data_IF_871547128868
#
_entry.id   IF_871547128868
#
_cell.length_a   1.000
_cell.length_b   1.000
_cell.length_c   1.000
_cell.angle_alpha   90.00
_cell.angle_beta   90.00
_cell.angle_gamma   90.00
#
_symmetry.space_group_name_H-M   'P 1'
#
loop_
_entity.id
_entity.type
_entity.pdbx_description
1 polymer ?
#
# COMPACT_ATOMS: atom_id res chain seq x y z
N UNK A 1 -9.28 -1.31 -20.92
CA UNK A 1 -9.12 -2.57 -21.69
C UNK A 1 -9.03 -3.61 -20.71
N UNK A 2 -7.87 -4.42 -20.32
CA UNK A 2 -8.33 -5.80 -19.65
C UNK A 2 -8.86 -6.01 -18.40
N UNK A 3 -9.29 -4.77 -17.43
CA UNK A 3 -10.39 -4.56 -16.71
C UNK A 3 -11.85 -5.16 -17.13
N UNK A 4 -11.77 -4.68 -17.69
CA UNK A 4 -13.29 -5.01 -18.45
C UNK A 4 -13.86 -6.27 -18.90
N UNK A 5 -12.49 -6.58 -19.50
CA UNK A 5 -12.53 -8.27 -20.28
C UNK A 5 -12.69 -9.09 -18.71
N UNK A 6 -12.18 -8.77 -17.60
CA UNK A 6 -11.78 -9.72 -16.37
C UNK A 6 -13.22 -9.60 -16.05
N UNK A 7 -14.14 -8.48 -16.13
CA UNK A 7 -15.63 -7.91 -15.77
C UNK A 7 -16.49 -9.00 -16.47
N UNK A 8 -16.41 -9.02 -17.65
CA UNK A 8 -17.06 -9.76 -18.76
C UNK A 8 -16.88 -11.40 -18.30
N UNK A 9 -15.48 -12.00 -18.13
CA UNK A 9 -14.74 -13.20 -18.00
C UNK A 9 -14.39 -13.49 -19.16
N UNK A 10 -13.79 -12.71 -20.37
CA UNK A 10 -13.40 -13.03 -21.74
C UNK A 10 -11.99 -13.09 -21.92
N UNK A 11 -11.69 -14.33 -22.00
CA UNK A 11 -10.01 -14.58 -22.04
C UNK A 11 -9.43 -14.95 -20.74
N UNK A 12 -10.01 -14.83 -19.79
CA UNK A 12 -10.12 -14.10 -18.07
C UNK A 12 -8.25 -14.66 -17.89
N UNK A 13 -7.99 -15.94 -18.01
CA UNK A 13 -6.67 -15.68 -17.49
C UNK A 13 -5.64 -14.68 -18.42
N UNK A 14 -6.20 -14.81 -19.44
CA UNK A 14 -5.08 -13.80 -20.07
C UNK A 14 -5.39 -12.33 -19.78
N UNK A 15 -6.71 -12.02 -19.49
CA UNK A 15 -7.05 -10.56 -19.27
C UNK A 15 -6.08 -10.59 -17.93
N UNK A 16 -6.96 -11.22 -16.98
CA UNK A 16 -5.91 -11.30 -16.12
C UNK A 16 -4.27 -11.11 -15.15
N UNK A 17 -3.48 -11.93 -16.30
CA UNK A 17 -2.47 -11.79 -16.73
C UNK A 17 -1.79 -10.34 -17.25
N UNK A 18 -2.22 -9.92 -18.46
CA UNK A 18 -2.13 -8.90 -19.02
C UNK A 18 -2.34 -7.77 -17.79
N UNK A 19 -3.54 -8.16 -16.96
CA UNK A 19 -3.90 -7.09 -16.29
C UNK A 19 -2.66 -6.65 -14.96
N UNK A 20 -2.49 -8.09 -14.71
CA UNK A 20 -1.43 -7.43 -13.28
C UNK A 20 -0.26 -7.19 -14.19
N UNK A 21 0.26 -7.69 -15.51
CA UNK A 21 1.74 -7.49 -15.81
C UNK A 21 1.21 -6.01 -15.84
N UNK A 22 0.49 -4.91 -16.69
CA UNK A 22 0.25 -3.69 -16.81
C UNK A 22 0.22 -2.79 -14.92
N UNK A 23 -0.18 -3.55 -14.65
CA UNK A 23 -0.57 -2.67 -13.25
C UNK A 23 0.77 -2.87 -12.59
N UNK A 24 1.45 -3.99 -12.90
CA UNK A 24 3.01 -3.92 -11.79
C UNK A 24 3.86 -3.35 -12.73
N UNK A 25 4.60 -3.21 -13.74
CA UNK A 25 4.73 -1.85 -14.37
C UNK A 25 4.89 -0.68 -14.61
N UNK A 26 3.29 0.04 -14.14
CA UNK A 26 2.65 1.25 -13.84
C UNK A 26 3.22 1.73 -12.40
N UNK A 27 3.17 0.66 -11.52
CA UNK A 27 3.15 0.85 -10.39
C UNK A 27 4.86 0.93 -10.37
N UNK A 28 5.89 0.04 -10.99
CA UNK A 28 7.09 0.22 -10.96
C UNK A 28 8.03 1.22 -11.14
N UNK A 29 7.62 2.15 -12.38
CA UNK A 29 7.97 3.18 -13.31
C UNK A 29 6.62 4.47 -12.49
N UNK A 30 6.02 4.12 -11.45
CA UNK A 30 5.61 5.48 -10.67
C UNK A 30 6.15 5.33 -9.06
N UNK A 31 7.34 5.69 -8.79
CA UNK A 31 8.05 5.63 -7.52
C UNK A 31 7.19 6.69 -6.85
N UNK A 32 6.93 8.00 -7.12
CA UNK A 32 6.30 9.05 -6.54
C UNK A 32 5.09 9.24 -6.28
N UNK A 33 4.29 7.69 -6.70
CA UNK A 33 3.08 7.72 -6.41
C UNK A 33 2.76 6.04 -5.65
N UNK A 34 3.80 6.01 -4.46
CA UNK A 34 3.77 4.76 -4.00
C UNK A 34 2.68 4.52 -2.93
N UNK A 35 2.04 3.25 -3.57
CA UNK A 35 0.64 3.21 -1.58
C UNK A 35 1.03 1.91 -2.06
N UNK A 36 0.83 1.47 -0.37
CA UNK A 36 0.35 0.28 -0.07
C UNK A 36 -1.19 -0.84 -1.14
N UNK A 37 -1.95 -0.19 -0.89
CA UNK A 37 -3.57 -0.62 -1.71
C UNK A 37 -2.74 -0.64 -3.35
N UNK A 38 -2.10 0.02 -3.84
CA UNK A 38 -1.20 -0.24 -4.78
C UNK A 38 -0.92 -1.81 -5.15
N UNK A 39 0.11 -1.83 -4.73
CA UNK A 39 1.06 -3.33 -3.64
C UNK A 39 0.06 -4.19 -3.48
N UNK A 40 -1.13 -4.23 -3.01
CA UNK A 40 -2.00 -5.08 -2.45
C UNK A 40 -2.99 -5.68 -4.10
N UNK A 41 -3.12 -4.57 -5.19
CA UNK A 41 -3.85 -4.88 -5.95
C UNK A 41 -2.90 -5.89 -7.12
N UNK A 42 -1.70 -5.81 -7.04
CA UNK A 42 -0.51 -6.65 -7.99
C UNK A 42 -1.03 -7.90 -7.29
N UNK A 43 -0.65 -7.97 -5.83
CA UNK A 43 -1.10 -8.64 -5.12
C UNK A 43 -2.05 -10.14 -5.55
N UNK A 44 -2.92 -9.20 -5.59
CA UNK A 44 -4.47 -9.81 -5.62
C UNK A 44 -4.56 -9.97 -6.87
N UNK A 45 -4.30 -9.43 -8.15
CA UNK A 45 -4.33 -9.68 -9.53
C UNK A 45 -3.55 -11.02 -9.95
N UNK A 46 -2.49 -10.70 -9.33
CA UNK A 46 -1.41 -12.33 -9.43
C UNK A 46 -2.26 -13.08 -8.83
N UNK A 47 -2.91 -13.30 -7.44
CA UNK A 47 -3.64 -14.49 -7.23
C UNK A 47 -4.94 -14.85 -7.69
N UNK A 48 -4.97 -13.98 -8.73
CA UNK A 48 -6.40 -13.70 -9.48
C UNK A 48 -6.04 -14.60 -11.43
N UNK A 49 -4.90 -14.46 -11.32
CA UNK A 49 -4.40 -14.90 -13.07
C UNK A 49 -4.74 -16.78 -12.55
N UNK A 50 -4.09 -17.15 -11.06
CA UNK A 50 -4.86 -18.36 -10.81
C UNK A 50 -5.87 -19.36 -10.66
N UNK A 51 -7.10 -18.67 -10.67
CA UNK A 51 -8.52 -18.33 -9.93
C UNK A 51 -8.78 -18.87 -11.05
N UNK A 52 -10.65 -19.90 -11.19
CA UNK A 52 -11.09 -20.42 -11.95
C UNK A 52 -12.35 -19.47 -11.92
N UNK A 53 -12.64 -18.20 -11.82
CA UNK A 53 -13.20 -17.31 -11.89
C UNK A 53 -13.94 -16.85 -12.93
N UNK A 54 -13.72 -17.44 -13.63
CA UNK A 54 -14.74 -17.19 -15.42
C UNK A 54 -15.47 -18.19 -15.38
N UNK A 55 -15.57 -19.64 -14.77
CA UNK A 55 -15.88 -20.69 -14.59
C UNK A 55 -17.77 -20.82 -14.72
N UNK A 56 -18.29 -19.74 -14.61
CA UNK A 56 -19.64 -20.02 -14.51
C UNK A 56 -20.39 -18.85 -15.37
N UNK A 57 -20.72 -17.59 -14.44
CA UNK A 57 -21.43 -16.17 -15.83
C UNK A 57 -20.55 -15.53 -16.47
N UNK A 58 -19.81 -16.23 -17.11
CA UNK A 58 -18.94 -15.33 -18.25
C UNK A 58 -19.17 -15.39 -19.27
N UNK A 59 -18.35 -14.58 -20.48
CA UNK A 59 -18.14 -14.44 -21.99
C UNK A 59 -17.39 -15.99 -22.31
N UNK A 60 -16.34 -16.46 -21.44
CA UNK A 60 -15.24 -17.87 -21.38
C UNK A 60 -16.25 -18.88 -21.26
N UNK A 61 -17.84 -18.81 -20.57
CA UNK A 61 -18.65 -20.19 -20.39
C UNK A 61 -19.46 -19.78 -21.52
N UNK A 62 -20.04 -18.72 -22.10
CA UNK A 62 -21.31 -18.32 -23.40
C UNK A 62 -19.90 -19.73 -24.27
N UNK A 63 -18.80 -18.95 -24.46
CA UNK A 63 -18.42 -19.19 -25.83
C UNK A 63 -17.28 -21.00 -26.04
N UNK A 64 -17.21 -21.23 -24.10
CA UNK A 64 -17.32 -22.56 -24.37
C UNK A 64 -17.97 -23.25 -22.97
N UNK A 65 -19.19 -24.04 -23.23
CA UNK A 65 -20.01 -24.52 -22.25
C UNK A 65 -19.27 -25.58 -21.18
N UNK A 66 -18.65 -25.98 -21.84
CA UNK A 66 -17.36 -27.83 -21.27
C UNK A 66 -16.95 -27.14 -20.09
N UNK A 67 -16.65 -25.33 -19.31
CA UNK A 67 -16.04 -25.19 -18.56
C UNK A 67 -16.65 -24.99 -17.65
N UNK A 68 -17.74 -24.87 -17.67
CA UNK A 68 -19.11 -24.28 -16.49
C UNK A 68 -19.15 -25.05 -15.13
N UNK A 69 -18.92 -24.45 -13.87
CA UNK A 69 -18.98 -25.06 -12.88
C UNK A 69 -19.74 -24.03 -11.91
N UNK A 70 -20.45 -24.70 -11.35
CA UNK A 70 -21.18 -23.82 -10.18
C UNK A 70 -20.24 -23.41 -8.71
N UNK A 71 -19.27 -25.01 -8.20
CA UNK A 71 -18.56 -24.28 -7.27
C UNK A 71 -17.29 -24.14 -7.58
N UNK A 72 -16.49 -23.79 -6.75
CA UNK A 72 -14.70 -23.55 -6.58
C UNK A 72 -14.00 -24.40 -5.24
N UNK A 73 -12.87 -24.34 -5.65
CA UNK A 73 -12.23 -25.17 -4.35
C UNK A 73 -12.00 -24.17 -3.42
N UNK A 74 -12.59 -24.76 -1.38
CA UNK A 74 -12.20 -23.54 -0.84
C UNK A 74 -11.65 -23.26 -0.55
N UNK A 75 -10.12 -22.98 -1.37
CA UNK A 75 -8.81 -22.58 -0.84
C UNK A 75 -8.84 -21.65 -1.52
N UNK A 76 -9.90 -20.74 -2.80
CA UNK A 76 -9.72 -19.67 -3.61
C UNK A 76 -10.43 -18.44 -2.71
N UNK A 77 -11.44 -18.89 -1.85
CA UNK A 77 -12.03 -17.61 -0.89
C UNK A 77 -10.70 -17.45 0.04
N UNK A 78 -10.48 -18.74 1.03
CA UNK A 78 -8.66 -18.17 1.69
C UNK A 78 -7.80 -18.31 1.70
N UNK A 79 -7.21 -18.27 0.79
CA UNK A 79 -6.51 -17.30 -0.17
C UNK A 79 -6.43 -15.62 0.02
N UNK A 80 -7.70 -14.96 -0.32
CA UNK A 80 -8.00 -13.41 0.38
C UNK A 80 -8.65 -13.55 1.33
N UNK A 81 -8.79 -14.83 2.39
CA UNK A 81 -8.95 -14.30 3.76
C UNK A 81 -7.65 -13.84 4.83
N UNK A 82 -6.81 -14.85 4.19
CA UNK A 82 -5.72 -15.05 4.82
C UNK A 82 -4.64 -13.45 4.27
N UNK A 83 -4.34 -13.47 3.08
CA UNK A 83 -3.89 -11.73 2.52
C UNK A 83 -4.72 -10.74 3.65
N UNK A 84 -6.09 -10.47 3.55
CA UNK A 84 -6.50 -9.83 3.86
C UNK A 84 -6.55 -9.43 5.17
N UNK A 85 -6.30 -10.27 6.27
CA UNK A 85 -6.27 -11.26 7.85
C UNK A 85 -4.29 -9.89 7.65
N UNK A 86 -3.67 -10.49 7.32
CA UNK A 86 -2.00 -9.89 7.47
C UNK A 86 -2.24 -8.90 7.09
N UNK A 87 -2.68 -8.14 6.28
CA UNK A 87 -2.80 -6.45 5.99
C UNK A 87 -3.57 -5.87 7.02
N UNK A 88 -4.90 -6.23 7.77
CA UNK A 88 -5.37 -5.32 8.23
C UNK A 88 -4.92 -5.83 10.15
N UNK A 89 -4.16 -6.89 10.30
CA UNK A 89 -3.41 -7.14 11.35
C UNK A 89 -2.47 -5.82 11.20
N UNK A 90 -1.10 -6.23 10.35
CA UNK A 90 -0.31 -5.19 10.52
C UNK A 90 -1.14 -3.18 10.81
N UNK A 91 -1.92 -3.15 9.61
CA UNK A 91 -2.99 -1.94 9.40
C UNK A 91 -3.17 -1.56 11.13
N UNK A 92 -3.35 -2.22 11.99
CA UNK A 92 -3.68 -2.07 13.24
C UNK A 92 -2.54 -1.61 13.72
N UNK A 93 -1.26 -3.07 13.98
CA UNK A 93 -0.11 -2.62 14.82
C UNK A 93 0.62 -1.53 14.57
N UNK A 94 0.78 -0.94 13.07
CA UNK A 94 1.16 0.32 12.68
C UNK A 94 0.57 1.52 13.08
N UNK A 95 -0.59 1.60 13.80
CA UNK A 95 -1.41 2.52 14.42
C UNK A 95 -0.88 2.86 15.74
N UNK A 96 -0.20 1.66 16.36
CA UNK A 96 0.07 1.61 17.77
C UNK A 96 1.45 2.21 18.00
N UNK A 97 1.59 3.49 17.86
CA UNK A 97 2.70 4.19 17.92
C UNK A 97 2.85 5.88 18.54
N UNK A 98 3.46 6.35 19.31
CA UNK A 98 3.23 7.74 20.37
C UNK A 98 1.61 8.60 19.83
N UNK A 99 2.49 8.96 18.52
CA UNK A 99 1.47 10.37 17.72
C UNK A 99 0.43 10.02 17.46
N UNK A 100 -0.02 8.97 17.33
CA UNK A 100 -1.25 7.84 16.80
C UNK A 100 -1.92 7.92 18.49
N UNK A 101 -1.51 7.44 19.48
CA UNK A 101 -2.02 7.58 20.39
C UNK A 101 -2.38 8.62 21.42
N UNK A 102 -1.37 9.05 21.31
CA UNK A 102 -1.35 10.69 21.86
C UNK A 102 -2.66 11.44 21.25
N UNK A 103 -3.07 10.82 19.94
CA UNK A 103 -4.07 11.66 19.08
C UNK A 103 -3.02 12.89 18.14
N UNK A 104 -2.03 13.28 18.24
CA UNK A 104 -1.54 14.46 17.34
C UNK A 104 -1.81 14.14 15.86
N UNK A 105 -1.47 12.81 15.53
CA UNK A 105 -1.77 12.71 13.93
C UNK A 105 -2.92 12.70 13.91
N UNK A 106 -3.76 11.81 13.81
CA UNK A 106 -5.40 11.89 13.86
C UNK A 106 -5.68 13.53 13.95
N UNK A 107 -5.51 14.13 15.06
CA UNK A 107 -5.62 15.47 15.05
C UNK A 107 -5.13 16.08 13.41
N UNK A 108 -4.26 16.09 13.41
CA UNK A 108 -3.51 17.03 12.43
C UNK A 108 -4.37 16.40 11.18
N UNK A 109 -4.57 15.25 10.85
CA UNK A 109 -5.13 14.82 9.46
C UNK A 109 -6.67 15.39 9.73
N UNK A 110 -7.49 15.27 11.08
CA UNK A 110 -9.20 16.40 10.60
C UNK A 110 -8.68 17.63 10.38
N UNK A 111 -7.87 18.67 10.77
CA UNK A 111 -7.22 20.13 10.85
C UNK A 111 -7.81 19.93 9.61
N UNK A 112 -6.95 19.41 8.72
CA UNK A 112 -6.63 19.18 7.41
C UNK A 112 -8.10 19.19 6.56
N UNK A 113 -9.29 19.00 6.78
CA UNK A 113 -10.76 18.56 6.42
C UNK A 113 -11.54 20.07 6.85
N UNK A 114 -10.93 20.57 7.87
CA UNK A 114 -12.31 21.91 8.11
C UNK A 114 -12.96 22.47 7.13
N UNK A 115 -12.26 22.72 5.88
CA UNK A 115 -13.37 23.33 4.63
C UNK A 115 -13.79 22.10 4.03
N UNK A 116 -14.09 21.14 4.26
CA UNK A 116 -15.20 19.77 3.84
C UNK A 116 -16.40 20.53 4.40
N UNK A 117 -17.28 20.56 2.68
CA UNK A 117 -18.83 20.59 2.71
C UNK A 117 -20.07 19.77 4.10
N UNK A 118 -20.17 20.41 4.81
CA UNK A 118 -21.37 19.77 5.55
C UNK A 118 -20.87 19.04 6.80
N UNK A 119 -19.77 18.53 6.88
CA UNK A 119 -19.17 17.97 8.00
C UNK A 119 -17.85 18.02 8.52
N UNK A 120 -17.14 19.28 7.69
CA UNK A 120 -15.54 19.46 8.01
C UNK A 120 -16.28 20.42 9.45
N UNK A 121 -16.82 21.15 10.08
CA UNK A 121 -17.18 21.09 11.77
C UNK A 121 -17.36 20.10 12.55
N UNK A 122 -17.93 19.34 12.08
CA UNK A 122 -18.48 18.16 12.83
C UNK A 122 -16.52 17.24 12.90
N UNK A 123 -15.87 17.09 11.88
CA UNK A 123 -14.67 16.68 12.13
C UNK A 123 -13.70 17.01 13.08
N UNK A 124 -14.07 18.52 13.37
CA UNK A 124 -13.06 19.28 14.23
C UNK A 124 -13.76 18.80 16.06
N UNK A 125 -14.85 18.28 16.29
CA UNK A 125 -15.07 17.89 17.68
C UNK A 125 -14.00 17.13 18.34
N UNK A 126 -14.38 17.25 19.77
CA UNK A 126 -13.04 16.63 20.65
C UNK A 126 -13.13 14.92 20.92
N UNK A 127 -14.19 14.39 20.38
CA UNK A 127 -14.30 13.26 19.94
C UNK A 127 -13.94 12.44 18.99
N UNK A 128 -13.90 13.05 17.60
CA UNK A 128 -13.66 12.38 16.68
C UNK A 128 -12.22 12.27 16.65
N UNK A 129 -11.30 12.69 16.88
CA UNK A 129 -9.64 12.11 16.94
C UNK A 129 -9.39 10.99 17.55
N UNK A 130 -9.89 11.06 18.98
CA UNK A 130 -10.31 9.77 19.69
C UNK A 130 -11.00 8.29 18.92
N UNK A 131 -12.30 8.40 18.65
CA UNK A 131 -12.71 7.73 17.98
C UNK A 131 -12.09 7.15 16.49
N UNK A 132 -11.50 8.15 15.69
CA UNK A 132 -10.72 7.55 14.53
C UNK A 132 -9.24 7.11 14.93
N UNK A 133 -8.34 7.38 15.99
CA UNK A 133 -7.60 6.83 16.35
C UNK A 133 -7.65 5.29 17.24
N UNK A 134 -8.15 5.09 17.73
CA UNK A 134 -8.98 3.66 18.44
C UNK A 134 -9.93 3.29 17.87
N UNK A 135 -10.98 3.63 17.25
CA UNK A 135 -11.97 2.91 16.66
C UNK A 135 -11.03 2.16 15.80
N UNK A 136 -10.20 2.90 14.71
CA UNK A 136 -9.38 2.83 13.50
C UNK A 136 -8.48 1.16 13.99
N UNK A 137 -7.56 1.56 15.28
CA UNK A 137 -7.59 0.49 15.62
C UNK A 137 -7.94 -0.52 15.86
N UNK A 138 -8.87 -0.51 16.46
CA UNK A 138 -9.73 -1.99 17.57
C UNK A 138 -10.72 -2.58 15.80
N UNK A 139 -10.99 -1.42 14.54
CA UNK A 139 -11.16 -2.16 13.68
C UNK A 139 -10.22 -3.03 12.60
N UNK A 140 -9.39 -2.41 12.60
CA UNK A 140 -8.42 -3.19 11.81
C UNK A 140 -7.92 -4.72 12.24
N UNK A 141 -8.05 -4.58 13.75
CA UNK A 141 -7.49 -5.49 14.40
C UNK A 141 -8.58 -6.74 14.28
N UNK A 142 -9.59 -6.17 14.49
CA UNK A 142 -10.95 -7.19 14.73
C UNK A 142 -11.97 -7.44 13.13
N UNK A 143 -11.85 -6.73 12.61
CA UNK A 143 -12.40 -6.68 11.26
C UNK A 143 -12.81 -8.07 10.93
N UNK A 144 -11.49 -8.74 10.14
CA UNK A 144 -11.19 -10.58 10.28
C UNK A 144 -11.83 -11.23 11.07
N UNK A 145 -11.73 -10.79 12.25
CA UNK A 145 -12.14 -12.32 13.29
C UNK A 145 -13.74 -12.40 13.15
N UNK A 146 -14.14 -10.85 13.13
CA UNK A 146 -15.28 -10.47 13.66
C UNK A 146 -15.74 -10.98 12.43
N UNK A 147 -15.49 -10.85 11.23
CA UNK A 147 -16.65 -11.78 10.04
C UNK A 147 -16.43 -13.04 9.99
N UNK A 148 -15.32 -13.80 10.49
CA UNK A 148 -15.20 -15.18 10.17
C UNK A 148 -15.99 -15.58 11.52
N UNK A 149 -16.56 -14.89 12.59
CA UNK A 149 -16.95 -15.06 13.84
C UNK A 149 -18.87 -14.95 13.73
N UNK A 150 -19.82 -16.29 12.94
CA UNK A 150 -21.01 -16.37 12.68
C UNK A 150 -21.73 -15.20 13.49
N UNK A 151 -21.55 -15.22 14.81
CA UNK A 151 -22.43 -14.01 15.34
C UNK A 151 -22.40 -12.93 15.19
N UNK A 152 -21.11 -12.22 15.08
CA UNK A 152 -20.67 -10.81 14.65
C UNK A 152 -20.60 -10.23 13.61
N UNK A 153 -20.66 -11.29 12.94
CA UNK A 153 -20.59 -10.92 11.12
C UNK A 153 -21.46 -9.31 10.56
N UNK A 154 -22.99 -9.81 10.71
CA UNK A 154 -23.68 -8.38 10.08
C UNK A 154 -23.36 -7.19 11.35
N UNK A 155 -22.88 -7.04 12.44
CA UNK A 155 -22.42 -6.22 12.38
C UNK A 155 -21.51 -5.50 12.98
N UNK A 156 -20.45 -6.65 12.02
CA UNK A 156 -19.05 -5.80 11.66
C UNK A 156 -19.04 -5.84 10.18
N UNK A 157 -19.86 -6.24 9.52
CA UNK A 157 -20.20 -5.75 8.14
C UNK A 157 -20.54 -4.27 7.96
N UNK A 158 -21.52 -3.86 8.94
CA UNK A 158 -22.34 -2.74 8.46
C UNK A 158 -21.60 -1.70 9.29
N UNK A 159 -20.62 -1.81 10.46
CA UNK A 159 -19.34 -1.11 10.70
C UNK A 159 -18.41 -0.68 9.69
N UNK A 160 -18.36 -1.92 8.75
CA UNK A 160 -16.92 -1.83 7.41
C UNK A 160 -17.56 -1.21 6.55
N UNK A 161 -18.85 -0.65 6.18
CA UNK A 161 -19.67 -0.07 5.38
C UNK A 161 -19.21 1.25 5.61
N UNK A 162 -19.80 1.63 7.24
CA UNK A 162 -19.38 2.83 7.67
C UNK A 162 -17.88 3.24 7.24
N UNK A 163 -16.99 2.34 8.18
CA UNK A 163 -15.35 2.57 8.30
C UNK A 163 -15.03 3.08 6.89
N UNK A 164 -15.53 2.45 5.78
CA UNK A 164 -15.11 2.23 4.63
C UNK A 164 -15.58 3.83 4.01
N UNK A 165 -17.16 3.55 3.79
CA UNK A 165 -17.07 4.98 2.89
C UNK A 165 -16.33 6.38 3.91
N UNK A 166 -16.23 6.06 5.59
CA UNK A 166 -15.57 7.29 5.96
C UNK A 166 -14.52 7.33 5.78
N UNK A 167 -13.29 6.79 5.18
CA UNK A 167 -12.13 6.34 4.52
C UNK A 167 -12.34 7.02 3.48
N UNK A 168 -13.12 7.03 1.86
CA UNK A 168 -13.17 6.65 1.13
C UNK A 168 -13.86 8.56 1.00
N UNK A 169 -14.32 9.19 2.15
CA UNK A 169 -15.25 10.28 1.14
C UNK A 169 -13.94 11.64 2.39
N UNK A 170 -13.70 10.96 3.38
CA UNK A 170 -12.82 12.13 4.56
C UNK A 170 -11.14 11.97 4.15
N UNK A 171 -10.60 10.59 3.89
CA UNK A 171 -9.54 10.36 3.87
C UNK A 171 -9.15 10.13 2.39
N UNK A 172 -9.55 9.89 1.23
CA UNK A 172 -9.80 9.91 -0.33
C UNK A 172 -8.82 8.75 -0.64
N UNK A 173 -8.57 7.61 0.65
CA UNK A 173 -8.22 6.11 0.08
C UNK A 173 -7.98 5.52 -1.45
N UNK A 174 -8.39 6.00 -2.39
CA UNK A 174 -8.49 5.57 -3.49
C UNK A 174 -9.52 4.63 -3.53
N UNK A 175 -8.93 3.36 -4.34
CA UNK A 175 -10.21 2.22 -4.72
C UNK A 175 -10.24 1.02 -3.43
N UNK A 176 -9.61 1.17 -2.04
CA UNK A 176 -8.94 0.22 -1.43
C UNK A 176 -10.83 -0.02 -0.68
N UNK A 177 -11.46 1.31 0.20
CA UNK A 177 -12.89 1.36 0.40
C UNK A 177 -13.83 0.10 0.11
N UNK A 178 -13.72 0.25 -1.52
CA UNK A 178 -15.02 -0.34 -2.10
C UNK A 178 -14.38 -1.60 -2.77
N UNK A 179 -13.18 -2.19 -2.62
CA UNK A 179 -12.67 -3.47 -2.75
C UNK A 179 -12.92 -4.38 -1.44
N UNK A 180 -12.13 -3.57 -0.08
CA UNK A 180 -12.50 -4.15 0.76
C UNK A 180 -14.08 -4.55 0.87
N UNK A 181 -14.78 -3.98 0.98
CA UNK A 181 -16.41 -3.74 1.03
C UNK A 181 -16.46 -5.42 -0.04
N UNK A 182 -16.09 -4.98 -1.31
CA UNK A 182 -16.87 -6.17 -1.92
C UNK A 182 -16.07 -7.72 -1.63
N UNK A 183 -14.84 -7.67 -1.12
CA UNK A 183 -13.92 -8.74 -0.19
C UNK A 183 -14.21 -9.61 0.74
N UNK A 184 -15.87 -8.61 1.42
CA UNK A 184 -16.61 -8.73 2.12
C UNK A 184 -17.34 -10.48 2.32
N UNK A 185 -17.88 -10.44 0.79
CA UNK A 185 -18.19 -11.38 0.29
C UNK A 185 -18.35 -12.90 0.50
N UNK A 186 -16.66 -13.08 0.48
CA UNK A 186 -16.22 -14.51 0.87
C UNK A 186 -16.43 -14.42 2.24
N UNK A 187 -16.76 -13.60 3.29
CA UNK A 187 -17.78 -14.16 4.91
C UNK A 187 -18.86 -14.68 4.62
N UNK A 188 -19.29 -14.06 3.94
CA UNK A 188 -20.92 -14.69 3.68
C UNK A 188 -21.33 -16.47 3.57
N UNK A 189 -22.08 -16.89 3.54
CA UNK A 189 -22.87 -17.87 3.34
C UNK A 189 -22.96 -18.24 1.76
N UNK A 190 -22.43 -18.80 1.01
CA UNK A 190 -22.84 -19.16 -0.46
C UNK A 190 -24.46 -18.90 -0.62
N UNK A 191 -25.42 -19.36 0.17
CA UNK A 191 -26.04 -19.38 -0.14
C UNK A 191 -27.14 -18.15 -0.01
N UNK A 192 -26.74 -17.27 0.89
CA UNK A 192 -26.95 -15.90 1.18
C UNK A 192 -26.89 -15.00 0.29
N UNK A 193 -25.75 -14.93 -0.51
CA UNK A 193 -25.20 -13.96 -1.76
C UNK A 193 -25.94 -14.63 -3.05
N UNK A 194 -25.82 -16.22 -3.41
CA UNK A 194 -26.58 -16.78 -4.72
C UNK A 194 -28.30 -15.86 -4.57
N UNK A 195 -29.20 -15.99 -3.10
CA UNK A 195 -30.17 -15.69 -3.11
C UNK A 195 -30.32 -14.34 -3.19
N UNK A 196 -29.39 -13.24 -3.00
CA UNK A 196 -29.35 -11.63 -3.12
C UNK A 196 -28.74 -11.36 -4.42
N UNK A 197 -27.67 -12.09 -5.16
CA UNK A 197 -27.36 -11.82 -6.64
C UNK A 197 -26.90 -12.34 -7.52
N UNK A 198 -27.50 -13.46 -7.07
CA UNK A 198 -27.01 -14.79 -8.48
C UNK A 198 -28.44 -15.79 -8.12
N UNK A 199 -29.75 -15.44 -8.17
CA UNK A 199 -30.85 -16.12 -8.11
C UNK A 199 -31.16 -17.23 -9.00
N UNK A 200 -30.80 -16.94 -10.02
CA UNK A 200 -30.60 -18.01 -11.37
C UNK A 200 -29.55 -18.84 -11.32
N UNK A 201 -28.79 -19.06 -10.52
CA UNK A 201 -27.85 -20.11 -9.84
C UNK A 201 -27.99 -21.13 -9.19
N UNK A 202 -27.73 -22.58 -9.41
CA UNK A 202 -27.95 -23.57 -8.69
C UNK A 202 -27.52 -23.90 -7.37
N UNK A 203 -28.09 -23.91 -6.26
CA UNK A 203 -26.61 -24.52 -5.10
C UNK A 203 -26.58 -25.44 -5.07
N UNK A 204 -25.27 -25.38 -5.53
CA UNK A 204 -24.45 -26.35 -5.06
C UNK A 204 -23.94 -27.27 -3.29
N UNK A 205 -24.88 -28.47 -3.04
CA UNK A 205 -24.98 -28.46 -2.14
C UNK A 205 -24.49 -30.36 -1.45
N UNK A 206 -23.88 -30.96 -2.80
CA UNK A 206 -22.97 -31.83 -2.51
C UNK A 206 -21.73 -32.21 -1.96
N UNK A 207 -21.27 -31.06 -1.52
CA UNK A 207 -20.22 -31.11 -0.74
C UNK A 207 -18.59 -31.81 -0.83
N UNK A 208 -18.41 -32.15 -1.65
CA UNK A 208 -17.56 -33.33 -2.31
C UNK A 208 -16.41 -32.72 -2.16
N UNK A 209 -15.46 -33.55 -1.48
CA UNK A 209 -14.00 -33.10 -1.29
C UNK A 209 -13.45 -33.57 -2.19
N UNK A 210 -13.09 -33.04 -3.38
CA UNK A 210 -12.21 -33.30 -4.43
C UNK A 210 -10.66 -32.77 -4.17
N UNK A 211 -9.65 -33.91 -3.97
CA UNK A 211 -8.21 -33.39 -3.32
C UNK A 211 -7.52 -33.76 -5.10
N UNK A 212 -7.27 -32.55 -5.25
CA UNK A 212 -6.15 -32.38 -6.89
C UNK A 212 -4.64 -32.51 -6.29
N UNK A 213 -4.06 -33.38 -7.86
CA UNK A 213 -3.02 -33.69 -7.37
C UNK A 213 -2.19 -32.53 -7.99
N UNK A 214 -2.30 -31.07 -7.80
CA UNK A 214 -2.00 -29.87 -7.36
C UNK A 214 -1.84 -29.33 -5.96
N UNK A 215 -2.14 -30.30 -4.92
CA UNK A 215 -2.61 -29.80 -3.74
C UNK A 215 -1.04 -29.71 -3.13
N UNK A 216 -0.02 -30.72 -3.01
CA UNK A 216 1.23 -30.38 -2.14
C UNK A 216 1.89 -28.89 -3.00
N UNK A 217 2.25 -28.89 -3.93
CA UNK A 217 2.59 -27.97 -5.15
C UNK A 217 1.75 -26.28 -4.38
N UNK A 218 0.42 -25.91 -4.58
CA UNK A 218 -0.31 -25.38 -4.07
C UNK A 218 0.36 -24.82 -2.77
N UNK A 219 0.19 -25.91 -1.71
CA UNK A 219 0.22 -25.68 -0.13
C UNK A 219 1.62 -25.39 -0.05
N UNK A 220 2.77 -25.69 -0.78
CA UNK A 220 4.34 -25.01 -0.65
C UNK A 220 4.06 -23.94 -1.31
N UNK A 221 3.77 -23.52 -2.27
CA UNK A 221 3.47 -22.08 -2.49
C UNK A 221 3.12 -20.80 -1.65
N UNK A 222 1.85 -21.67 -1.35
CA UNK A 222 1.10 -20.59 -0.41
C UNK A 222 1.49 -20.29 0.78
N UNK A 223 2.68 -21.29 1.89
CA UNK A 223 3.08 -21.29 2.70
C UNK A 223 4.40 -20.31 2.54
N UNK A 224 5.30 -20.59 1.26
CA UNK A 224 6.09 -19.39 0.78
C UNK A 224 5.68 -17.92 0.61
N UNK A 225 4.75 -18.10 -0.08
CA UNK A 225 4.05 -16.90 -0.29
C UNK A 225 3.22 -16.07 1.02
N UNK A 226 3.13 -16.62 2.17
CA UNK A 226 2.58 -16.46 2.96
C UNK A 226 3.53 -15.53 3.92
N UNK A 227 4.61 -16.76 4.32
CA UNK A 227 5.66 -16.71 4.78
C UNK A 227 6.28 -15.07 4.38
N UNK A 228 6.47 -15.16 3.20
CA UNK A 228 7.08 -13.76 2.76
C UNK A 228 6.19 -12.74 2.73
N UNK A 229 4.77 -12.75 2.86
CA UNK A 229 3.78 -11.22 3.45
C UNK A 229 4.18 -11.20 4.89
N UNK A 230 4.19 -11.97 5.97
CA UNK A 230 4.29 -11.33 7.28
C UNK A 230 5.66 -11.32 6.75
N UNK A 231 7.19 -12.10 6.60
CA UNK A 231 8.02 -11.43 7.10
C UNK A 231 8.49 -10.25 6.23
N UNK A 232 7.85 -9.54 4.82
CA UNK A 232 8.62 -8.44 4.53
C UNK A 232 8.41 -7.45 5.24
N UNK A 233 6.80 -6.67 5.73
CA UNK A 233 6.51 -5.94 6.73
C UNK A 233 7.52 -5.93 7.84
N UNK A 234 7.69 -6.93 8.13
CA UNK A 234 9.03 -6.89 9.66
C UNK A 234 10.42 -6.08 9.41
N UNK A 235 11.27 -6.50 7.91
CA UNK A 235 11.82 -5.74 8.01
C UNK A 235 12.47 -4.59 8.07
N UNK A 236 11.54 -3.60 8.95
CA UNK A 236 12.28 -2.37 8.75
C UNK A 236 12.35 -2.70 10.37
N UNK A 237 12.57 -3.84 11.36
CA UNK A 237 12.44 -3.69 12.46
C UNK A 237 14.63 -4.08 12.52
N UNK A 238 14.86 -4.23 11.26
CA UNK A 238 16.39 -4.93 11.31
C UNK A 238 16.92 -3.74 10.56
N UNK A 239 16.56 -2.52 10.61
CA UNK A 239 17.45 -1.12 10.22
C UNK A 239 17.66 -0.15 11.74
N UNK A 240 18.64 0.23 11.37
CA UNK A 240 18.53 1.56 12.72
C UNK A 240 17.87 2.61 12.56
N UNK A 241 17.38 2.75 13.96
CA UNK A 241 15.99 4.43 13.60
C UNK A 241 14.62 4.02 13.65
N UNK A 242 14.02 4.87 13.51
CA UNK A 242 12.46 5.05 13.60
C UNK A 242 11.90 5.10 11.87
N UNK A 243 11.34 3.93 11.44
CA UNK A 243 10.92 3.57 10.01
C UNK A 243 9.97 5.35 9.32
N UNK A 244 9.49 6.00 10.12
CA UNK A 244 9.02 7.39 10.30
C UNK A 244 9.96 8.12 9.73
N UNK A 245 10.81 8.15 9.99
CA UNK A 245 12.48 8.96 10.06
C UNK A 245 12.95 8.44 9.01
N UNK A 246 13.68 7.69 8.75
CA UNK A 246 14.58 7.03 7.72
C UNK A 246 14.24 6.15 5.94
N UNK A 247 12.62 6.07 6.46
CA UNK A 247 12.13 5.76 5.65
C UNK A 247 12.55 3.99 4.75
N UNK A 248 13.39 3.63 5.72
CA UNK A 248 13.80 2.19 5.38
C UNK A 248 13.16 1.44 5.66
N UNK A 249 12.80 0.19 5.40
CA UNK A 249 11.56 -0.69 5.35
C UNK A 249 10.04 0.09 5.41
N UNK A 250 10.24 0.90 4.86
CA UNK A 250 8.45 1.60 4.60
C UNK A 250 7.57 1.08 3.51
N UNK A 251 8.40 0.60 2.73
CA UNK A 251 7.05 0.40 1.84
C UNK A 251 6.90 -0.64 1.75
N UNK A 252 6.14 -1.63 0.79
CA UNK A 252 5.60 -3.20 1.05
C UNK A 252 5.15 -3.33 2.27
N UNK A 253 4.84 -2.71 3.46
CA UNK A 253 4.69 -3.04 4.48
C UNK A 253 3.29 -2.81 5.26
N UNK A 254 2.95 -2.72 4.77
CA UNK A 254 1.02 -2.58 5.30
C UNK A 254 0.74 -1.26 5.98
N UNK A 255 1.71 -0.43 6.10
CA UNK A 255 1.93 0.94 6.64
C UNK A 255 1.02 2.29 5.80
N UNK A 256 0.06 2.32 6.22
CA UNK A 256 -0.55 3.21 5.37
C UNK A 256 -1.18 4.04 6.55
N UNK A 257 -0.68 5.70 5.99
CA UNK A 257 -1.41 6.27 6.20
C UNK A 257 -1.13 7.05 7.74
N UNK A 258 0.45 6.41 8.51
CA UNK A 258 0.72 7.00 9.37
C UNK A 258 1.43 8.30 9.51
N UNK A 259 1.84 8.91 8.97
CA UNK A 259 1.83 10.38 9.21
C UNK A 259 2.15 10.98 7.88
N UNK A 260 2.33 12.60 8.77
CA UNK A 260 2.29 13.67 7.45
C UNK A 260 4.28 13.66 7.23
N UNK A 261 4.61 14.46 6.50
CA UNK A 261 6.23 14.49 6.29
C UNK A 261 6.10 15.79 5.23
N UNK A 262 6.55 17.06 5.28
CA UNK A 262 7.66 17.58 4.33
C UNK A 262 8.91 18.01 4.38
N UNK A 263 9.60 18.60 3.62
CA UNK A 263 10.75 18.57 3.58
C UNK A 263 11.36 19.94 2.79
N UNK A 264 12.35 20.63 3.30
CA UNK A 264 13.21 21.52 2.57
C UNK A 264 14.70 21.13 2.35
N UNK A 265 14.75 20.81 1.11
CA UNK A 265 16.10 20.27 0.36
C UNK A 265 16.57 21.04 -0.58
N UNK A 266 17.46 21.29 -0.61
CA UNK A 266 18.72 22.25 -1.88
C UNK A 266 19.91 21.13 -2.36
N UNK A 267 20.05 21.11 -3.28
CA UNK A 267 21.10 20.13 -3.98
C UNK A 267 21.95 21.57 -4.35
N UNK A 268 23.61 20.72 -3.81
CA UNK A 268 24.64 21.52 -4.71
C UNK A 268 25.41 20.08 -5.29
N UNK A 269 25.94 21.18 -6.34
CA UNK A 269 26.59 20.61 -7.45
C UNK A 269 28.09 21.03 -7.79
N UNK A 270 29.19 19.90 -7.32
CA UNK A 270 30.68 20.86 -7.68
C UNK A 270 31.32 19.87 -8.50
N UNK A 271 31.69 20.56 -9.67
CA UNK A 271 32.65 20.14 -10.50
C UNK A 271 34.02 19.49 -10.03
N UNK A 272 34.09 18.78 -10.10
CA UNK A 272 35.86 18.21 -9.69
C UNK A 272 36.28 18.84 -10.23
N UNK A 273 36.66 19.30 -11.62
CA UNK A 273 37.63 19.63 -12.23
C UNK A 273 37.68 20.86 -12.58
N UNK A 274 37.02 21.79 -12.23
CA UNK A 274 36.95 23.19 -11.92
C UNK A 274 36.36 23.93 -10.37
N UNK A 275 36.29 23.01 -9.26
CA UNK A 275 35.82 23.12 -8.28
C UNK A 275 34.56 24.81 -8.45
N UNK A 276 34.32 24.29 -9.51
CA UNK A 276 32.57 25.61 -9.31
C UNK A 276 31.38 24.89 -9.19
N UNK A 277 30.85 26.00 -7.97
CA UNK A 277 29.87 25.19 -7.30
C UNK A 277 28.25 26.06 -7.83
N UNK A 278 27.39 25.06 -7.89
CA UNK A 278 26.18 25.48 -7.98
C UNK A 278 24.83 25.34 -7.29
N UNK A 279 23.90 25.63 -7.09
CA UNK A 279 22.73 25.32 -6.36
C UNK A 279 21.47 24.70 -7.85
N UNK A 280 20.73 23.53 -7.48
CA UNK A 280 20.24 22.87 -8.42
C UNK A 280 18.90 23.70 -8.24
N UNK A 281 17.92 23.96 -9.28
CA UNK A 281 16.73 24.33 -9.20
C UNK A 281 15.69 23.01 -9.62
N UNK A 282 15.14 22.30 -8.58
CA UNK A 282 14.68 21.12 -9.16
C UNK A 282 13.31 20.94 -9.90
N UNK A 283 12.54 22.21 -10.31
CA UNK A 283 11.68 22.32 -11.07
C UNK A 283 11.97 22.09 -12.52
N UNK A 284 13.64 22.43 -12.56
CA UNK A 284 14.06 22.21 -13.75
C UNK A 284 14.44 20.89 -14.64
N UNK A 285 14.01 19.88 -13.36
CA UNK A 285 14.26 18.13 -13.56
C UNK A 285 13.20 17.38 -13.53
N UNK A 286 12.21 17.75 -12.23
CA UNK A 286 11.04 17.02 -11.61
C UNK A 286 9.95 17.80 -12.09
N UNK A 287 8.89 16.73 -11.58
CA UNK A 287 7.39 17.60 -11.79
C UNK A 287 6.97 17.57 -9.86
N UNK A 288 6.10 18.76 -9.78
CA UNK A 288 5.67 18.75 -8.42
C UNK A 288 5.78 17.59 -7.96
N UNK A 289 5.24 16.35 -8.28
CA UNK A 289 5.16 15.02 -7.01
C UNK A 289 5.96 14.82 -6.81
N UNK A 290 7.49 14.85 -7.78
CA UNK A 290 8.26 14.47 -7.69
C UNK A 290 9.40 15.16 -6.72
N UNK A 291 8.99 16.47 -6.50
CA UNK A 291 9.99 17.32 -5.74
C UNK A 291 9.07 17.14 -4.37
N UNK A 292 8.24 16.73 -4.11
CA UNK A 292 7.53 16.62 -2.78
C UNK A 292 8.78 15.71 -2.14
N UNK A 293 8.92 14.55 -3.22
CA UNK A 293 9.30 12.96 -2.42
C UNK A 293 10.75 13.45 -2.48
N UNK A 294 11.64 13.62 -3.57
CA UNK A 294 13.05 14.33 -3.76
C UNK A 294 13.35 15.31 -2.39
N UNK A 295 12.55 15.90 -1.92
CA UNK A 295 12.48 16.57 -0.62
C UNK A 295 12.71 16.19 0.58
N UNK A 296 11.87 14.82 0.64
CA UNK A 296 11.51 14.43 2.31
C UNK A 296 12.18 12.90 1.95
N UNK A 297 12.08 11.81 0.99
CA UNK A 297 12.40 10.56 1.18
C UNK A 297 13.93 10.53 0.64
N UNK A 298 14.87 9.85 1.76
CA UNK A 298 16.13 9.27 1.36
C UNK A 298 16.17 9.04 0.16
N UNK A 299 15.73 8.09 -0.26
CA UNK A 299 15.99 7.14 -1.32
C UNK A 299 15.69 7.69 -2.61
N UNK A 300 14.74 8.51 -2.22
CA UNK A 300 14.49 9.41 -3.58
C UNK A 300 15.26 10.38 -3.83
N UNK A 301 16.16 10.92 -2.77
CA UNK A 301 17.03 12.51 -2.50
C UNK A 301 18.38 11.87 -3.10
N UNK A 302 18.80 10.98 -2.74
CA UNK A 302 19.48 9.91 -3.43
C UNK A 302 19.91 9.24 -5.22
N UNK A 303 18.26 8.99 -5.30
CA UNK A 303 18.18 9.31 -6.95
C UNK A 303 18.20 9.76 -7.49
N UNK A 304 17.98 11.30 -7.05
CA UNK A 304 18.18 12.71 -7.80
C UNK A 304 19.34 13.13 -7.73
N UNK A 305 20.00 12.62 -6.85
CA UNK A 305 22.03 12.95 -7.09
C UNK A 305 22.49 11.90 -8.05
N UNK A 306 21.55 10.91 -8.32
CA UNK A 306 22.83 10.17 -9.12
C UNK A 306 21.99 10.12 -10.75
N UNK A 307 20.56 11.20 -10.90
CA UNK A 307 20.32 11.82 -12.09
C UNK A 307 21.00 12.92 -12.27
N UNK A 308 21.41 13.80 -11.46
CA UNK A 308 22.65 14.81 -11.83
C UNK A 308 23.81 14.42 -12.26
N UNK A 309 24.15 13.33 -11.65
CA UNK A 309 25.32 12.64 -12.02
C UNK A 309 25.58 12.26 -13.14
N UNK A 310 24.56 11.84 -13.55
CA UNK A 310 24.56 11.24 -14.90
C UNK A 310 24.36 12.53 -15.82
N UNK A 311 23.59 13.32 -15.52
CA UNK A 311 23.11 14.04 -16.43
C UNK A 311 24.65 14.83 -16.61
N UNK A 312 25.69 15.22 -15.68
CA UNK A 312 26.40 16.11 -16.07
C UNK A 312 27.62 15.63 -16.86
N UNK A 313 27.65 14.18 -16.28
CA UNK A 313 28.61 13.11 -17.20
C UNK A 313 28.09 12.93 -18.90
N UNK A 314 26.93 13.56 -19.16
CA UNK A 314 26.04 13.20 -20.23
C UNK A 314 27.06 14.71 -20.95
N UNK A 315 27.47 15.71 -20.79
CA UNK A 315 27.92 16.85 -20.92
C UNK A 315 29.39 16.90 -20.46
N UNK A 316 30.11 15.84 -20.48
CA UNK A 316 31.96 15.83 -20.28
C UNK A 316 31.88 16.18 -18.99
N UNK A 317 31.33 16.46 -17.60
CA UNK A 317 31.58 16.91 -16.31
C UNK A 317 31.11 15.64 -15.64
N UNK A 318 32.63 15.47 -14.66
CA UNK A 318 32.50 14.52 -13.49
C UNK A 318 31.84 15.41 -12.09
N UNK A 319 30.65 15.34 -11.74
CA UNK A 319 30.47 16.08 -10.49
C UNK A 319 30.54 15.61 -8.57
N UNK A 320 30.32 16.09 -8.09
CA UNK A 320 29.59 15.83 -6.81
C UNK A 320 28.95 16.69 -6.38
N UNK A 321 27.76 15.45 -5.70
CA UNK A 321 26.21 16.11 -4.97
C UNK A 321 26.43 16.26 -3.90
N UNK A 322 25.97 17.34 -3.62
CA UNK A 322 25.92 17.50 -1.74
C UNK A 322 24.95 18.08 -1.36
N UNK A 323 23.61 17.73 -0.62
CA UNK A 323 22.31 17.71 -0.18
C UNK A 323 22.48 18.16 0.92
N UNK A 324 21.90 19.40 1.25
CA UNK A 324 21.45 19.74 2.81
C UNK A 324 19.91 19.62 2.73
N UNK A 325 19.18 18.70 3.47
CA UNK A 325 17.91 18.12 3.31
C UNK A 325 17.13 18.78 5.23
N UNK A 326 16.38 18.94 5.33
CA UNK A 326 15.45 18.98 6.31
C UNK A 326 14.30 18.67 6.67
N UNK A 327 13.44 17.65 7.23
CA UNK A 327 12.38 17.00 7.24
C UNK A 327 11.59 17.79 8.65
N UNK A 328 10.16 17.91 8.86
CA UNK A 328 9.32 17.81 9.55
C UNK A 328 8.21 16.54 9.52
N UNK A 329 8.16 16.04 10.58
CA UNK A 329 7.32 14.83 10.96
C UNK A 329 6.34 14.81 11.72
N UNK A 330 4.58 14.99 11.42
CA UNK A 330 4.16 15.02 12.07
C UNK A 330 3.76 16.12 12.66
N UNK A 331 3.86 17.44 11.87
CA UNK A 331 4.26 18.84 12.70
C UNK A 331 5.34 19.29 13.12
N UNK A 332 6.32 18.64 13.62
CA UNK A 332 7.82 18.52 14.86
C UNK A 332 8.04 19.74 13.94
N UNK A 333 9.58 20.48 14.76
CA UNK A 333 10.38 21.48 14.17
C UNK A 333 11.17 20.51 12.82
N UNK A 334 11.84 21.30 12.04
CA UNK A 334 12.46 21.12 10.90
C UNK A 334 13.47 20.25 11.56
N UNK A 335 13.94 19.15 11.35
CA UNK A 335 15.31 18.60 11.65
C UNK A 335 16.31 18.31 10.52
N UNK A 336 17.24 18.21 10.24
CA UNK A 336 18.70 17.47 9.19
C UNK A 336 18.27 16.19 9.40
N UNK A 337 18.01 15.67 7.92
CA UNK A 337 17.92 14.38 7.75
C UNK A 337 19.25 13.64 7.09
N UNK A 338 19.86 14.26 5.94
CA UNK A 338 21.29 13.94 4.99
C UNK A 338 22.40 14.76 5.79
N UNK A 339 23.12 14.16 6.40
CA UNK A 339 24.58 14.68 6.24
C UNK A 339 24.95 15.44 5.05
N UNK A 340 24.68 16.79 5.34
CA UNK A 340 25.54 17.49 4.14
C UNK A 340 26.62 17.09 3.55
N UNK A 341 27.69 17.02 4.09
CA UNK A 341 28.94 17.05 3.74
C UNK A 341 29.51 15.29 3.49
N UNK A 342 27.94 14.72 2.78
CA UNK A 342 28.28 13.26 2.16
C UNK A 342 28.36 13.66 0.34
N UNK A 343 28.87 13.23 -0.06
CA UNK A 343 28.80 13.15 -1.87
C UNK A 343 27.93 12.08 -2.29
N UNK A 344 26.83 12.39 -2.13
CA UNK A 344 25.79 11.36 -2.58
C UNK A 344 25.80 11.00 -3.71
N UNK A 345 26.60 11.60 -4.80
CA UNK A 345 26.52 11.20 -6.22
C UNK A 345 28.00 9.55 -5.98
N UNK A 346 28.58 9.79 -5.16
CA UNK A 346 29.66 8.47 -5.18
C UNK A 346 29.28 7.00 -4.05
N UNK A 347 28.28 7.85 -3.08
CA UNK A 347 27.85 6.78 -1.84
C UNK A 347 27.04 5.49 -2.71
N UNK A 348 26.76 4.22 -2.43
CA UNK A 348 25.96 3.27 -3.05
C UNK A 348 24.96 3.50 -2.19
N UNK A 349 23.45 2.84 -3.03
CA UNK A 349 22.37 2.59 -2.15
C UNK A 349 22.10 0.99 -1.96
N UNK A 350 21.77 0.73 -0.40
CA UNK A 350 21.81 -0.98 -0.04
C UNK A 350 20.52 -0.87 0.37
N UNK A 351 19.65 -1.43 -0.15
CA UNK A 351 18.32 -1.83 0.09
C UNK A 351 17.74 -2.93 1.64
N UNK A 352 18.94 -3.33 1.90
CA UNK A 352 18.87 -4.22 3.16
C UNK A 352 19.79 -4.10 4.42
N UNK A 353 20.21 -2.59 4.14
CA UNK A 353 20.95 -1.74 5.05
C UNK A 353 20.97 -0.67 5.43
N UNK A 354 21.09 0.10 6.86
CA UNK A 354 20.57 1.49 7.02
C UNK A 354 21.74 2.06 6.42
N UNK A 355 22.06 3.09 5.93
CA UNK A 355 22.36 4.55 4.91
C UNK A 355 22.87 5.03 6.16
N UNK A 356 24.35 5.46 6.57
CA UNK A 356 24.67 6.11 7.55
C UNK A 356 24.98 7.05 6.82
N UNK A 357 24.56 7.92 5.79
CA UNK A 357 24.35 9.39 5.41
C UNK A 357 23.09 9.89 5.89
N UNK A 358 22.35 8.90 6.46
CA UNK A 358 21.04 9.37 7.01
C UNK A 358 21.29 9.68 8.46
N UNK A 359 20.91 10.85 8.64
CA UNK A 359 21.38 11.25 10.62
C UNK A 359 20.10 10.55 11.08
N UNK A 360 20.45 10.70 12.37
CA UNK A 360 19.17 9.55 13.81
C UNK A 360 18.76 10.72 13.95
N UNK A 361 17.57 10.14 14.25
CA UNK A 361 16.04 10.96 14.49
C UNK A 361 16.35 11.26 15.46
N UNK A 362 15.04 12.22 15.69
CA UNK A 362 15.00 13.00 16.99
C UNK A 362 13.41 13.29 17.34
N UNK A 363 13.14 12.41 16.98
CA UNK A 363 11.47 11.75 17.14
C UNK A 363 11.25 11.42 18.56
N UNK A 364 12.35 11.17 19.24
CA UNK A 364 11.96 10.44 20.66
C UNK A 364 12.62 11.60 21.68
N UNK A 365 12.48 12.90 21.15
CA UNK A 365 13.18 13.87 22.13
C UNK A 365 12.07 14.88 21.41
#
# INVERSE_FOLDING_TARGET
VFGLLIMVGYKYRLSMFAFTLMWTCTYLMQKSSYNNHYYLLILLSTIMVFLPANKYASLDVKLNPKIKQISMPSWVKWVFVIQLFILYTYASIAKMYPDWLDLSVPKQLMAGKINYPIIGELLQHKFVAPFIAYGGILYDGLVIPLLLYKPTRKYIFIASIFFHLFNSIVFQVGIFPYLALAFSLFFFEPKKIKNLFLKKKPLYTEGEIKVKNYKPILVSIGVIYFAFQIALPLRQHFFTDNVLWTEEGHRLSWRMMLRSRSGYTNYKVIDKNTNKSEFIKMSDYLTKKQIRSASCKPDVIWQFAQHLKKEYAKNGKDVKVYVDSKISINGRPYKRLINQNVDLASVPWHWNKHSDWILPSQLDK
#
